data_IF_467329285398
#
_entry.id   IF_467329285398
#
_cell.length_a   1.000
_cell.length_b   1.000
_cell.length_c   1.000
_cell.angle_alpha   90.00
_cell.angle_beta   90.00
_cell.angle_gamma   90.00
#
_symmetry.space_group_name_H-M   'P 1'
#
loop_
_entity.id
_entity.type
_entity.pdbx_description
1 polymer ?
#
# COMPACT_ATOMS: atom_id res chain seq x y z
N UNK A 1 -17.65 -11.32 5.12
CA UNK A 1 -16.33 -11.64 5.06
C UNK A 1 -15.64 -10.16 4.71
N UNK A 2 -14.18 -10.54 5.59
CA UNK A 2 -13.38 -8.94 5.18
C UNK A 2 -12.80 -8.99 3.82
N UNK A 3 -13.27 -7.79 2.99
CA UNK A 3 -12.82 -7.60 1.75
C UNK A 3 -11.19 -6.97 2.00
N UNK A 4 -10.34 -7.83 0.89
CA UNK A 4 -8.62 -7.88 1.16
C UNK A 4 -8.96 -6.06 0.59
N UNK A 5 -8.52 -5.39 1.10
CA UNK A 5 -8.32 -3.62 0.77
C UNK A 5 -7.44 -3.68 -0.86
N UNK A 6 -7.91 -2.80 -1.59
CA UNK A 6 -7.54 -2.33 -2.47
C UNK A 6 -6.18 -1.58 -2.97
N UNK A 7 -5.48 -1.74 -3.82
CA UNK A 7 -4.41 -0.40 -4.14
C UNK A 7 -5.05 1.09 -3.70
N UNK A 8 -6.04 1.23 -4.18
CA UNK A 8 -6.67 2.48 -3.86
C UNK A 8 -6.73 2.78 -2.59
N UNK A 9 -7.24 1.46 -1.76
CA UNK A 9 -7.89 1.33 -0.04
C UNK A 9 -6.13 1.69 0.59
N UNK A 10 -5.05 1.20 -0.18
CA UNK A 10 -3.68 1.25 0.37
C UNK A 10 -3.45 2.79 0.43
N UNK A 11 -3.51 3.27 -1.26
CA UNK A 11 -2.92 4.71 -1.26
C UNK A 11 -4.10 5.91 -0.38
N UNK A 12 -4.72 5.74 0.09
CA UNK A 12 -6.00 6.24 0.89
C UNK A 12 -5.40 6.09 2.43
N UNK A 13 -5.09 5.39 2.82
CA UNK A 13 -4.60 5.03 3.92
C UNK A 13 -3.01 5.65 4.05
N UNK A 14 -2.33 6.02 3.19
CA UNK A 14 -0.58 6.83 2.80
C UNK A 14 -1.16 7.98 3.24
N UNK A 15 -1.89 8.51 2.25
CA UNK A 15 -1.83 9.93 2.41
C UNK A 15 -2.60 10.18 3.59
N UNK A 16 -3.94 9.89 4.37
CA UNK A 16 -4.04 9.70 5.22
C UNK A 16 -2.97 10.01 6.55
N UNK A 17 -1.94 9.07 6.88
CA UNK A 17 -0.81 9.01 7.42
C UNK A 17 -0.08 10.20 6.92
N UNK A 18 0.15 10.51 5.85
CA UNK A 18 0.90 11.91 5.34
C UNK A 18 -0.01 13.01 6.04
N UNK A 19 -0.83 13.24 6.06
CA UNK A 19 -1.58 14.44 6.43
C UNK A 19 -1.74 14.45 7.91
N UNK A 20 -1.74 13.60 8.61
CA UNK A 20 -1.82 13.30 10.33
C UNK A 20 -0.34 13.47 10.66
N UNK A 21 0.72 13.75 9.57
CA UNK A 21 1.98 13.66 10.37
C UNK A 21 2.53 15.04 10.01
N UNK A 22 2.22 16.02 8.65
CA UNK A 22 1.88 17.03 8.56
C UNK A 22 1.25 18.19 9.21
N UNK A 23 0.46 17.40 9.96
CA UNK A 23 -0.72 18.38 11.10
C UNK A 23 0.58 18.96 11.94
N UNK A 24 1.44 18.56 12.27
CA UNK A 24 2.50 18.85 13.82
C UNK A 24 1.33 18.80 14.91
N UNK A 25 0.40 17.81 14.81
CA UNK A 25 -0.17 17.51 16.29
C UNK A 25 -0.02 16.40 16.93
N UNK A 26 0.88 15.82 16.18
CA UNK A 26 1.61 14.15 16.54
C UNK A 26 2.65 14.21 17.25
N UNK A 27 2.28 13.61 18.62
CA UNK A 27 3.41 13.23 19.53
C UNK A 27 4.54 12.50 18.92
N UNK A 28 6.22 12.48 19.60
CA UNK A 28 7.48 11.55 18.64
C UNK A 28 6.75 10.33 18.70
N UNK A 29 6.34 9.88 19.78
CA UNK A 29 5.48 8.53 19.45
C UNK A 29 4.91 7.67 18.69
N UNK A 30 3.69 9.20 18.38
CA UNK A 30 2.78 8.48 17.64
C UNK A 30 3.40 9.07 15.87
N UNK A 31 4.28 9.92 15.60
CA UNK A 31 4.85 9.88 14.57
C UNK A 31 5.57 8.47 14.07
N UNK A 32 6.42 8.23 15.24
CA UNK A 32 7.03 6.93 14.68
C UNK A 32 6.36 5.65 14.21
N UNK A 33 5.07 5.68 15.12
CA UNK A 33 3.67 4.74 14.82
C UNK A 33 3.50 4.79 13.28
N UNK A 34 2.84 6.03 13.06
CA UNK A 34 2.40 6.65 11.85
C UNK A 34 3.77 6.61 10.44
N UNK A 35 5.17 6.43 10.74
CA UNK A 35 5.92 5.91 9.69
C UNK A 35 5.89 4.59 9.73
N UNK A 36 6.16 4.06 10.87
CA UNK A 36 6.20 2.11 10.60
C UNK A 36 4.75 2.15 9.91
N UNK A 37 3.57 2.82 10.00
CA UNK A 37 2.81 2.37 9.39
C UNK A 37 2.24 2.27 7.98
N UNK A 38 3.13 3.49 7.36
CA UNK A 38 3.15 3.91 6.26
C UNK A 38 4.17 3.22 5.59
N UNK A 39 5.50 2.74 5.97
CA UNK A 39 6.13 1.36 5.98
C UNK A 39 6.00 0.37 5.57
N UNK A 40 4.68 -0.40 6.01
CA UNK A 40 4.07 -1.02 6.06
C UNK A 40 3.04 -1.29 4.45
N UNK A 41 2.38 0.04 4.46
CA UNK A 41 1.70 -0.40 3.99
C UNK A 41 2.26 -0.17 2.27
N UNK A 42 3.58 0.52 2.34
CA UNK A 42 4.17 1.01 0.83
C UNK A 42 4.75 -0.35 0.33
N UNK A 43 5.14 -1.02 1.17
CA UNK A 43 5.65 -2.89 1.47
C UNK A 43 4.43 -3.54 0.77
N UNK A 44 3.31 -3.33 1.20
CA UNK A 44 2.23 -3.95 0.70
C UNK A 44 1.70 -3.55 -0.27
N UNK A 45 1.66 -1.94 -1.18
CA UNK A 45 1.54 -1.75 -2.12
C UNK A 45 2.40 -2.06 -3.34
N UNK A 46 3.57 -2.59 -2.77
CA UNK A 46 4.86 -3.37 -3.78
C UNK A 46 4.25 -4.78 -3.96
N UNK A 47 3.82 -5.59 -2.96
CA UNK A 47 3.72 -6.74 -3.31
C UNK A 47 2.21 -7.01 -4.01
N UNK A 48 1.44 -6.07 -3.91
CA UNK A 48 0.24 -6.21 -4.73
C UNK A 48 0.61 -5.94 -6.09
N UNK A 49 1.43 -5.02 -6.45
CA UNK A 49 1.39 -4.51 -7.39
C UNK A 49 2.85 -6.02 -8.45
N UNK A 50 3.54 -6.41 -8.04
CA UNK A 50 4.59 -7.23 -8.59
C UNK A 50 3.34 -8.56 -8.34
N UNK A 51 2.29 -9.48 -7.45
CA UNK A 51 1.14 -9.80 -8.15
C UNK A 51 0.70 -9.92 -9.67
N UNK A 52 -0.04 -8.63 -9.83
CA UNK A 52 -0.44 -8.19 -10.94
C UNK A 52 0.51 -8.54 -12.04
N UNK A 53 1.86 -7.97 -11.95
CA UNK A 53 3.07 -7.76 -12.93
C UNK A 53 2.65 -9.58 -13.55
N UNK A 54 2.93 -10.25 -12.51
CA UNK A 54 3.04 -11.64 -12.48
C UNK A 54 1.72 -12.50 -13.14
N UNK A 55 0.58 -12.14 -12.79
CA UNK A 55 -0.35 -12.41 -13.32
C UNK A 55 -0.63 -11.86 -14.98
N UNK A 56 -0.26 -10.42 -15.17
CA UNK A 56 0.02 -10.22 -16.41
C UNK A 56 1.00 -10.87 -17.58
N UNK A 57 2.34 -11.48 -16.88
CA UNK A 57 3.12 -12.08 -17.34
C UNK A 57 2.52 -13.24 -17.99
N UNK A 58 1.66 -14.09 -16.94
CA UNK A 58 1.34 -15.72 -17.35
C UNK A 58 0.17 -15.55 -18.05
N UNK A 59 -0.52 -14.47 -18.58
CA UNK A 59 -1.50 -14.04 -19.42
C UNK A 59 -1.44 -14.02 -20.57
N UNK A 60 -0.20 -13.10 -20.98
CA UNK A 60 0.44 -13.37 -22.01
C UNK A 60 1.14 -14.25 -22.63
N UNK A 61 2.09 -14.66 -21.97
CA UNK A 61 2.48 -16.16 -21.89
C UNK A 61 1.36 -17.13 -22.85
N UNK A 62 0.31 -17.36 -21.81
CA UNK A 62 -0.31 -18.10 -22.40
C UNK A 62 -1.60 -17.75 -23.87
N UNK A 63 -1.20 -16.61 -24.25
CA UNK A 63 -1.70 -16.02 -25.78
C UNK A 63 -1.11 -16.21 -26.99
N UNK A 64 0.36 -16.29 -26.72
CA UNK A 64 1.51 -16.99 -27.60
C UNK A 64 1.71 -18.60 -28.21
N UNK A 65 0.93 -19.25 -27.42
CA UNK A 65 0.84 -20.45 -27.73
C UNK A 65 -0.88 -21.14 -28.19
#
# INVERSE_FOLDING_TARGET
MAKSPSIEDTFEKLDNILSEMESGELTMNESFKKYKEGIELVKKCNSMLDKVEKEMVILNDDNDS
#
